data_IF_469689346386
#
_entry.id   IF_469689346386
#
_cell.length_a   1.000
_cell.length_b   1.000
_cell.length_c   1.000
_cell.angle_alpha   90.00
_cell.angle_beta   90.00
_cell.angle_gamma   90.00
#
_symmetry.space_group_name_H-M   'P 1'
#
loop_
_entity.id
_entity.type
_entity.pdbx_description
1 polymer ?
#
# COMPACT_ATOMS: atom_id res chain seq x y z
N UNK A 1 9.05 -23.74 8.87
CA UNK A 1 9.79 -22.47 8.13
C UNK A 1 8.85 -21.89 7.37
N UNK A 2 8.39 -20.37 7.58
CA UNK A 2 7.91 -20.07 6.56
C UNK A 2 8.90 -19.91 5.39
N UNK A 3 8.63 -20.91 4.80
CA UNK A 3 9.83 -20.47 3.01
C UNK A 3 9.37 -19.20 2.55
N UNK A 4 9.97 -17.80 2.71
CA UNK A 4 10.19 -16.66 2.04
C UNK A 4 10.04 -17.12 0.45
N UNK A 5 8.55 -17.24 -0.09
CA UNK A 5 8.35 -17.08 -1.85
C UNK A 5 9.29 -16.46 -2.21
N UNK A 6 9.15 -15.23 -1.92
CA UNK A 6 9.98 -14.46 -2.80
C UNK A 6 12.03 -14.31 -3.41
N UNK A 7 12.53 -14.87 -2.05
CA UNK A 7 13.89 -15.26 -2.39
C UNK A 7 13.60 -16.97 -3.67
N UNK A 8 12.51 -17.88 -3.29
CA UNK A 8 12.38 -19.24 -3.75
C UNK A 8 12.64 -18.53 -4.99
N UNK A 9 11.39 -17.48 -5.52
CA UNK A 9 11.00 -16.86 -6.72
C UNK A 9 12.08 -16.38 -7.83
N UNK A 10 13.16 -15.42 -7.03
CA UNK A 10 14.33 -15.08 -7.50
C UNK A 10 14.78 -16.58 -8.03
N UNK A 11 15.77 -17.22 -7.09
CA UNK A 11 16.42 -18.57 -7.64
C UNK A 11 15.53 -19.49 -8.72
N UNK A 12 14.66 -19.58 -8.72
CA UNK A 12 13.49 -20.18 -9.43
C UNK A 12 14.00 -19.72 -11.03
N UNK A 13 14.04 -18.02 -11.18
CA UNK A 13 14.49 -17.42 -12.38
C UNK A 13 15.58 -17.50 -12.84
N UNK A 14 16.46 -16.99 -11.37
CA UNK A 14 17.99 -17.13 -12.58
C UNK A 14 18.38 -18.82 -12.46
N UNK A 15 17.93 -19.60 -11.91
CA UNK A 15 18.47 -20.84 -12.64
C UNK A 15 17.84 -21.24 -14.18
N UNK A 16 16.45 -20.57 -14.67
CA UNK A 16 16.24 -20.50 -16.22
C UNK A 16 16.85 -19.52 -16.67
N UNK A 17 17.66 -18.93 -16.63
CA UNK A 17 18.17 -17.52 -16.89
C UNK A 17 17.16 -16.61 -17.40
N UNK A 18 16.32 -16.24 -16.45
CA UNK A 18 15.51 -15.01 -16.58
C UNK A 18 16.02 -13.87 -16.33
N UNK A 19 15.54 -13.03 -16.73
CA UNK A 19 16.35 -11.43 -16.24
C UNK A 19 15.28 -10.96 -15.41
N UNK A 20 14.23 -11.22 -15.94
CA UNK A 20 13.11 -10.22 -14.82
C UNK A 20 11.90 -10.69 -14.79
N UNK A 21 11.26 -10.68 -13.66
CA UNK A 21 10.16 -10.97 -12.77
C UNK A 21 9.28 -10.21 -13.12
N UNK A 22 7.91 -10.29 -13.06
CA UNK A 22 6.51 -9.72 -12.99
C UNK A 22 5.67 -10.31 -12.39
N UNK A 23 5.38 -9.40 -11.48
CA UNK A 23 4.14 -10.27 -10.39
C UNK A 23 3.37 -9.38 -10.66
N UNK A 24 1.56 -10.03 -11.35
CA UNK A 24 0.69 -8.94 -11.75
C UNK A 24 -0.35 -9.63 -10.53
N UNK A 25 -1.33 -8.55 -10.26
CA UNK A 25 -1.71 -8.75 -8.75
C UNK A 25 -3.61 -7.54 -9.12
N UNK A 26 -4.07 -8.55 -8.80
CA UNK A 26 -5.32 -7.82 -8.75
C UNK A 26 -5.48 -6.86 -7.57
N UNK A 27 -6.59 -5.66 -7.73
CA UNK A 27 -6.38 -4.40 -7.37
C UNK A 27 -7.31 -4.30 -6.29
N UNK A 28 -7.80 -5.30 -5.76
CA UNK A 28 -8.90 -5.21 -4.55
C UNK A 28 -7.83 -4.61 -3.25
N UNK A 29 -8.57 -4.42 -2.36
CA UNK A 29 -8.13 -3.55 -1.28
C UNK A 29 -7.92 -4.49 -0.16
N UNK A 30 -8.37 -5.95 -0.27
CA UNK A 30 -8.12 -7.28 0.48
C UNK A 30 -6.65 -8.04 0.54
N UNK A 31 -6.31 -7.86 -0.64
CA UNK A 31 -4.98 -8.26 -1.21
C UNK A 31 -3.32 -7.90 -1.26
N UNK A 32 -3.92 -6.33 -0.65
CA UNK A 32 -2.22 -5.85 0.18
C UNK A 32 -2.84 -4.85 1.28
N UNK A 33 -2.60 -5.33 2.29
CA UNK A 33 -2.42 -3.91 3.11
C UNK A 33 -1.83 -2.78 3.10
N UNK A 34 -1.80 -1.61 3.29
CA UNK A 34 -1.81 -0.31 3.27
C UNK A 34 -0.42 -0.41 4.09
N UNK A 35 0.47 0.15 3.53
CA UNK A 35 1.94 0.60 4.52
C UNK A 35 1.13 1.62 5.64
N UNK A 36 1.35 1.54 7.06
CA UNK A 36 1.03 1.54 8.26
C UNK A 36 1.38 3.60 8.04
N UNK A 37 1.84 3.80 7.48
CA UNK A 37 2.36 5.88 7.57
C UNK A 37 0.92 5.93 6.76
N UNK A 38 0.34 5.60 5.84
CA UNK A 38 -0.83 5.37 4.62
C UNK A 38 -1.96 5.17 5.03
N UNK A 39 -2.15 4.61 6.87
CA UNK A 39 -3.73 4.29 7.07
C UNK A 39 -4.06 5.68 7.69
N UNK A 40 -5.37 5.57 7.87
CA UNK A 40 -6.32 6.44 8.47
C UNK A 40 -6.48 6.22 9.99
N UNK A 41 -5.68 7.62 10.68
CA UNK A 41 -5.77 7.07 12.24
C UNK A 41 -7.20 6.92 12.53
N UNK A 42 -7.86 6.79 14.04
CA UNK A 42 -8.96 6.80 14.30
C UNK A 42 -9.36 8.35 14.51
N UNK A 43 -11.00 8.78 14.37
CA UNK A 43 -11.47 9.63 14.73
C UNK A 43 -11.18 10.02 16.09
N UNK A 44 -10.53 10.06 16.73
CA UNK A 44 -9.98 10.56 17.92
C UNK A 44 -9.01 11.73 17.69
N UNK A 45 -8.94 13.09 18.72
CA UNK A 45 -8.29 13.95 18.89
C UNK A 45 -6.62 13.72 19.15
N UNK A 46 -6.10 13.22 19.68
CA UNK A 46 -5.09 12.23 20.67
C UNK A 46 -4.76 11.45 19.10
N UNK A 47 -5.02 10.29 18.40
CA UNK A 47 -4.61 9.92 17.63
C UNK A 47 -4.50 10.37 16.44
N UNK A 48 -5.18 11.37 16.34
CA UNK A 48 -5.09 12.33 14.70
C UNK A 48 -3.90 13.37 15.30
N UNK A 49 -3.80 13.77 16.56
CA UNK A 49 -2.42 14.49 16.37
C UNK A 49 -1.17 13.52 16.38
N UNK A 50 -1.14 12.14 17.28
CA UNK A 50 0.00 11.68 16.84
C UNK A 50 -0.05 11.23 15.46
N UNK A 51 -0.81 11.24 14.69
CA UNK A 51 -0.71 10.80 12.82
C UNK A 51 -0.40 11.72 12.14
N UNK A 52 -0.65 12.90 12.67
CA UNK A 52 -0.30 14.41 12.15
C UNK A 52 1.29 14.65 12.03
N UNK A 53 2.05 14.05 13.08
CA UNK A 53 3.45 14.37 14.00
C UNK A 53 4.13 14.00 13.24
N UNK A 54 3.66 12.00 13.60
CA UNK A 54 4.51 11.16 12.71
C UNK A 54 4.71 11.14 11.02
N UNK A 55 3.87 12.40 10.68
CA UNK A 55 3.62 12.96 8.82
C UNK A 55 4.79 13.80 9.20
N UNK A 56 4.85 14.84 10.10
CA UNK A 56 5.75 15.72 10.15
C UNK A 56 4.19 17.50 9.57
N UNK A 57 3.37 16.99 9.63
CA UNK A 57 2.20 18.00 9.15
C UNK A 57 1.73 19.15 10.35
N UNK A 58 2.14 20.27 10.67
CA UNK A 58 2.00 20.91 11.36
C UNK A 58 0.16 21.60 11.56
N UNK A 59 -0.03 22.08 12.74
CA UNK A 59 -1.56 21.98 12.94
C UNK A 59 -1.13 23.08 14.63
N UNK A 60 -2.02 23.40 14.55
CA UNK A 60 -2.13 24.66 15.66
C UNK A 60 -3.18 23.81 16.44
N UNK A 61 -2.88 24.36 17.86
CA UNK A 61 -3.63 24.17 19.39
C UNK A 61 -4.86 24.12 19.39
N UNK A 62 -5.17 25.48 19.18
CA UNK A 62 -6.65 25.17 19.00
C UNK A 62 -7.82 24.51 17.72
N UNK A 63 -7.32 24.03 16.62
CA UNK A 63 -7.65 23.73 15.74
C UNK A 63 -8.61 22.66 16.11
N UNK A 64 -9.57 22.16 15.65
CA UNK A 64 -11.19 21.82 15.83
C UNK A 64 -10.44 20.35 15.23
N UNK A 65 -11.35 18.86 15.91
CA UNK A 65 -11.16 17.86 14.99
C UNK A 65 -11.78 17.42 14.15
N UNK A 66 -12.34 18.08 13.47
CA UNK A 66 -12.95 18.50 11.62
C UNK A 66 -11.36 19.29 11.10
N UNK A 67 -10.79 19.98 11.69
CA UNK A 67 -10.05 20.94 11.03
C UNK A 67 -8.80 19.92 11.05
N UNK A 68 -8.43 19.59 11.85
CA UNK A 68 -7.12 18.25 11.88
C UNK A 68 -7.50 17.29 11.11
N UNK A 69 -8.94 16.47 10.54
CA UNK A 69 -8.67 15.89 10.25
C UNK A 69 -8.79 16.23 8.26
N UNK A 70 -9.29 17.28 8.14
CA UNK A 70 -9.14 17.78 6.65
C UNK A 70 -7.89 17.61 6.39
N UNK A 71 -6.54 18.09 7.22
CA UNK A 71 -4.97 17.84 6.95
C UNK A 71 -5.02 16.17 6.58
N UNK A 72 -5.31 15.39 7.83
CA UNK A 72 -5.27 14.19 7.49
C UNK A 72 -5.82 13.75 5.67
N UNK A 73 -7.23 13.72 5.84
CA UNK A 73 -7.72 13.89 4.40
C UNK A 73 -7.07 14.35 3.15
N UNK A 74 -6.39 15.40 3.29
CA UNK A 74 -5.66 16.34 2.07
C UNK A 74 -4.55 15.65 1.97
N UNK A 75 -3.40 15.17 2.73
CA UNK A 75 -1.95 14.76 2.70
C UNK A 75 -2.77 12.95 2.14
N UNK A 76 -3.30 12.16 2.28
CA UNK A 76 -4.35 11.17 1.85
C UNK A 76 -4.40 11.15 0.36
N UNK A 77 -5.41 12.11 -0.20
CA UNK A 77 -5.59 12.60 -1.23
C UNK A 77 -4.60 13.06 -2.03
N UNK A 78 -3.35 13.87 -1.83
CA UNK A 78 -2.20 14.41 -2.64
C UNK A 78 -1.41 13.07 -2.99
N UNK A 79 -1.57 12.14 -1.33
CA UNK A 79 -0.76 10.76 -1.77
C UNK A 79 -1.51 10.05 -2.57
N UNK A 80 -1.75 10.09 -3.49
CA UNK A 80 -3.00 9.51 -4.35
C UNK A 80 -2.59 7.88 -4.81
N UNK A 81 -1.74 7.55 -4.67
CA UNK A 81 -1.17 6.61 -4.78
C UNK A 81 -1.06 5.54 -2.72
N UNK A 82 -2.17 5.11 -2.52
CA UNK A 82 -2.00 4.03 -1.09
C UNK A 82 -0.97 3.16 -1.77
N UNK A 83 0.12 3.47 -1.06
CA UNK A 83 1.47 2.39 -1.37
C UNK A 83 1.35 1.40 -0.17
N UNK A 84 1.07 0.48 -0.94
CA UNK A 84 1.15 -0.65 -0.44
C UNK A 84 1.97 -2.02 -0.11
N UNK A 85 1.83 -2.98 0.95
CA UNK A 85 3.02 -3.16 1.58
C UNK A 85 3.50 -4.09 0.69
N UNK A 86 2.73 -5.11 0.61
CA UNK A 86 3.36 -6.22 -1.07
C UNK A 86 4.25 -5.48 -2.06
N UNK A 87 3.57 -4.11 -2.50
CA UNK A 87 4.30 -3.34 -4.02
C UNK A 87 5.75 -2.85 -3.25
N UNK A 88 5.30 -2.01 -1.92
CA UNK A 88 7.26 -1.86 -1.57
C UNK A 88 7.79 -3.28 -1.81
N UNK A 89 7.77 -3.89 -0.88
CA UNK A 89 8.85 -5.28 -0.94
C UNK A 89 8.74 -5.60 -2.04
N UNK A 90 8.00 -6.21 -3.08
CA UNK A 90 8.77 -6.66 -4.21
C UNK A 90 9.28 -5.71 -4.88
N UNK A 91 8.99 -4.35 -5.06
CA UNK A 91 10.13 -3.21 -5.51
C UNK A 91 11.44 -3.26 -5.00
N UNK A 92 11.47 -3.37 -3.66
CA UNK A 92 12.73 -2.96 -2.62
C UNK A 92 13.71 -4.69 -3.35
N UNK A 93 13.04 -5.58 -4.00
CA UNK A 93 13.41 -7.02 -4.57
C UNK A 93 13.93 -7.05 -5.49
N UNK A 94 13.51 -5.57 -6.40
CA UNK A 94 13.99 -5.61 -7.87
C UNK A 94 12.82 -6.37 -8.59
N UNK A 95 11.51 -6.72 -8.19
CA UNK A 95 10.63 -7.32 -8.86
C UNK A 95 9.66 -6.11 -9.50
N UNK A 96 8.99 -6.33 -10.06
CA UNK A 96 8.21 -5.20 -11.15
C UNK A 96 6.39 -5.93 -10.79
N UNK A 97 6.01 -4.85 -10.21
CA UNK A 97 4.75 -5.37 -10.25
C UNK A 97 3.63 -4.57 -11.29
N UNK A 98 2.65 -5.38 -11.34
CA UNK A 98 1.43 -4.31 -12.53
C UNK A 98 0.31 -4.71 -11.86
N UNK A 99 -0.80 -3.90 -11.62
CA UNK A 99 -1.97 -3.82 -11.10
C UNK A 99 -2.86 -4.14 -11.96
N UNK A 100 -4.11 -4.92 -11.70
CA UNK A 100 -5.19 -5.01 -12.90
C UNK A 100 -5.97 -3.79 -12.36
N UNK A 101 -6.95 -3.00 -13.89
CA UNK A 101 -7.95 -2.48 -13.02
C UNK A 101 -8.82 -3.31 -12.52
N UNK A 102 -9.70 -2.69 -11.67
CA UNK A 102 -10.59 -3.31 -10.51
C UNK A 102 -11.72 -3.76 -11.07
N UNK A 103 -12.31 -4.86 -11.10
CA UNK A 103 -13.42 -5.87 -11.21
C UNK A 103 -13.21 -6.29 -12.84
N UNK A 104 -12.02 -6.65 -13.37
CA UNK A 104 -11.77 -7.48 -14.30
C UNK A 104 -11.97 -9.20 -14.22
N UNK A 105 -12.72 -9.85 -14.40
CA UNK A 105 -13.40 -10.99 -14.39
C UNK A 105 -12.56 -12.20 -14.97
N UNK A 106 -11.99 -11.37 -16.39
CA UNK A 106 -11.79 -12.32 -16.88
C UNK A 106 -10.19 -12.54 -16.59
N UNK A 107 -9.76 -11.56 -16.09
CA UNK A 107 -7.96 -12.28 -15.69
C UNK A 107 -8.09 -12.72 -13.79
N UNK A 108 -9.35 -12.28 -13.23
CA UNK A 108 -9.49 -12.68 -12.22
C UNK A 108 -10.60 -13.19 -11.51
N UNK A 109 -10.90 -14.58 -11.50
CA UNK A 109 -11.85 -15.64 -11.47
C UNK A 109 -12.54 -15.37 -10.20
N UNK A 110 -11.91 -14.70 -9.18
CA UNK A 110 -12.57 -14.43 -7.96
C UNK A 110 -13.15 -13.42 -7.78
N UNK A 111 -13.43 -12.51 -8.65
CA UNK A 111 -13.94 -10.82 -8.92
C UNK A 111 -15.50 -11.65 -9.69
N UNK A 112 -16.76 -11.35 -8.69
CA UNK A 112 -17.96 -11.67 -9.54
C UNK A 112 -18.23 -10.21 -10.35
N UNK A 113 -18.47 -10.71 -11.73
CA UNK A 113 -19.29 -10.16 -12.42
C UNK A 113 -20.74 -11.03 -12.35
#
# INVERSE_FOLDING_TARGET
>A
MKETVVPSLKDFALDRGYKTIVVIKDNATYHSRLLEEYKRPKRARKEIKEWLDGHNIEYEGHESVPELWLKVTDFLNNFRANKYYMDTYLKAEGIKTVRLPPHHCDFNRIEKC
#
